data_IF_524828821795
#
_entry.id   IF_524828821795
#
_cell.length_a   1.000
_cell.length_b   1.000
_cell.length_c   1.000
_cell.angle_alpha   90.00
_cell.angle_beta   90.00
_cell.angle_gamma   90.00
#
_symmetry.space_group_name_H-M   'P 1'
#
loop_
_entity.id
_entity.type
_entity.pdbx_description
1 polymer ?
#
# COMPACT_ATOMS: atom_id res chain seq x y z
N UNK A 1 -52.69 24.61 37.85
CA UNK A 1 -52.63 24.45 36.96
C UNK A 1 -51.39 25.21 35.98
N UNK A 2 -50.65 26.33 36.12
CA UNK A 2 -49.43 26.60 35.95
C UNK A 2 -48.22 25.89 35.98
N UNK A 3 -47.94 25.06 37.26
CA UNK A 3 -46.97 24.67 37.75
C UNK A 3 -46.99 23.02 37.06
N UNK A 4 -48.40 22.44 36.27
CA UNK A 4 -48.23 21.34 36.04
C UNK A 4 -47.18 21.45 34.38
N UNK A 5 -47.82 22.58 33.76
CA UNK A 5 -47.81 22.77 32.28
C UNK A 5 -46.27 23.54 32.49
N UNK A 6 -45.34 23.97 33.46
CA UNK A 6 -43.86 23.84 33.57
C UNK A 6 -43.18 22.92 33.86
N UNK A 7 -43.61 22.09 34.46
CA UNK A 7 -43.11 20.15 34.60
C UNK A 7 -43.53 19.63 33.24
N UNK A 8 -44.29 19.48 32.70
CA UNK A 8 -44.26 18.95 31.25
C UNK A 8 -43.15 19.81 30.19
N UNK A 9 -43.37 21.18 30.15
CA UNK A 9 -42.27 21.66 28.96
C UNK A 9 -40.91 21.63 29.46
N UNK A 10 -40.50 21.45 30.91
CA UNK A 10 -38.90 20.69 30.95
C UNK A 10 -38.83 19.60 31.10
N UNK A 11 -39.68 18.56 30.89
CA UNK A 11 -39.61 16.81 30.66
C UNK A 11 -39.38 17.07 28.93
N UNK A 12 -40.19 17.39 28.32
CA UNK A 12 -40.11 17.37 27.02
C UNK A 12 -38.50 18.35 26.33
N UNK A 13 -38.32 19.69 26.77
CA UNK A 13 -37.06 20.11 26.32
C UNK A 13 -35.59 19.21 27.00
N UNK A 14 -36.02 18.78 27.74
CA UNK A 14 -35.16 17.43 28.37
C UNK A 14 -34.87 16.49 27.57
N UNK A 15 -35.99 15.85 27.21
CA UNK A 15 -35.73 14.79 26.37
C UNK A 15 -35.62 15.23 24.89
N UNK A 16 -35.66 16.29 24.35
CA UNK A 16 -34.75 16.53 22.74
C UNK A 16 -33.72 17.18 23.21
N UNK A 17 -33.34 17.16 24.18
CA UNK A 17 -31.95 17.75 24.24
C UNK A 17 -30.76 16.22 23.87
N UNK A 18 -31.91 15.17 25.15
CA UNK A 18 -31.15 14.27 24.74
C UNK A 18 -31.01 13.10 23.66
N UNK A 19 -32.04 13.74 22.85
CA UNK A 19 -32.15 13.08 21.21
C UNK A 19 -31.38 14.00 20.50
N UNK A 20 -31.06 15.05 20.29
CA UNK A 20 -30.43 15.55 19.79
C UNK A 20 -28.53 14.99 20.18
N UNK A 21 -28.38 14.77 21.19
CA UNK A 21 -26.84 14.30 21.53
C UNK A 21 -27.23 13.33 21.38
N UNK A 22 -27.61 12.44 21.44
CA UNK A 22 -27.91 10.18 20.64
C UNK A 22 -27.37 10.75 19.11
N UNK A 23 -28.17 11.60 18.43
CA UNK A 23 -27.85 11.66 17.00
C UNK A 23 -26.46 11.75 16.53
N UNK A 24 -25.44 12.70 17.19
CA UNK A 24 -24.35 13.13 17.51
C UNK A 24 -23.00 12.02 17.13
N UNK A 25 -23.41 10.71 17.81
CA UNK A 25 -22.45 9.59 17.09
C UNK A 25 -23.02 8.97 15.62
N UNK A 26 -23.39 9.62 14.88
CA UNK A 26 -22.92 9.26 13.46
C UNK A 26 -21.64 8.72 13.19
N UNK A 27 -21.17 7.14 13.38
CA UNK A 27 -20.35 6.91 13.22
C UNK A 27 -19.08 7.58 12.17
N UNK A 28 -18.06 7.47 12.33
CA UNK A 28 -16.98 8.21 11.75
C UNK A 28 -16.53 6.98 11.26
N UNK A 29 -17.15 7.10 9.98
CA UNK A 29 -16.73 6.08 9.14
C UNK A 29 -15.22 5.77 8.69
N UNK A 30 -14.65 5.03 9.33
CA UNK A 30 -12.95 4.15 9.56
C UNK A 30 -12.55 4.53 8.15
N UNK A 31 -12.06 5.70 8.39
CA UNK A 31 -11.50 6.02 6.63
C UNK A 31 -10.24 5.07 6.89
N UNK A 32 -10.28 3.93 5.64
CA UNK A 32 -9.29 3.35 5.28
C UNK A 32 -8.07 4.04 4.89
N UNK A 33 -6.54 4.20 5.16
CA UNK A 33 -5.65 4.44 4.68
C UNK A 33 -5.42 4.38 3.50
N UNK A 34 -5.27 4.88 2.65
CA UNK A 34 -4.96 4.79 1.33
C UNK A 34 -3.65 5.28 0.38
N UNK A 35 -3.20 4.45 -0.33
CA UNK A 35 -1.73 5.06 -0.85
C UNK A 35 -2.40 6.16 -1.86
N UNK A 36 -2.15 7.57 -1.98
CA UNK A 36 -2.28 8.08 -3.15
C UNK A 36 -1.50 8.16 -4.13
N UNK A 37 -1.39 8.67 -5.50
CA UNK A 37 -0.92 8.89 -6.53
C UNK A 37 0.90 9.39 -6.31
N UNK A 38 0.02 10.68 -6.09
CA UNK A 38 1.50 11.97 -5.47
C UNK A 38 2.59 11.04 -4.74
N UNK A 39 2.51 10.31 -3.38
CA UNK A 39 2.90 9.05 -3.04
C UNK A 39 3.28 8.08 -3.71
N UNK A 40 2.82 7.34 -4.71
CA UNK A 40 2.51 6.52 -5.79
C UNK A 40 4.18 6.88 -6.65
N UNK A 41 3.69 8.05 -7.50
CA UNK A 41 4.91 8.99 -7.93
C UNK A 41 6.25 9.22 -7.31
N UNK A 42 6.12 10.27 -6.44
CA UNK A 42 7.44 10.26 -6.03
C UNK A 42 8.49 8.89 -5.59
N UNK A 43 7.72 7.64 -4.88
CA UNK A 43 8.29 6.27 -5.03
C UNK A 43 9.01 5.96 -6.28
N UNK A 44 8.15 6.06 -7.35
CA UNK A 44 8.59 5.58 -8.93
C UNK A 44 9.91 6.22 -9.24
N UNK A 45 9.82 7.84 -8.89
CA UNK A 45 10.67 8.08 -9.24
C UNK A 45 12.11 8.60 -8.65
N UNK A 46 12.05 8.18 -7.15
CA UNK A 46 12.68 7.96 -6.49
C UNK A 46 14.04 6.50 -6.80
N UNK A 47 13.10 5.62 -7.17
CA UNK A 47 13.60 4.06 -7.94
C UNK A 47 14.21 4.31 -9.48
N UNK A 48 13.50 5.25 -10.19
CA UNK A 48 14.40 5.49 -11.38
C UNK A 48 15.39 5.84 -11.25
N UNK A 49 15.68 7.07 -10.19
CA UNK A 49 17.07 7.68 -10.03
C UNK A 49 17.93 6.69 -9.85
N UNK A 50 17.51 5.67 -8.81
CA UNK A 50 18.39 4.73 -8.18
C UNK A 50 19.23 3.97 -9.44
N UNK A 51 18.06 3.43 -9.98
CA UNK A 51 18.21 2.29 -11.27
C UNK A 51 19.18 3.34 -12.09
N UNK A 52 19.28 4.41 -12.45
CA UNK A 52 20.06 5.31 -13.68
C UNK A 52 21.59 4.93 -12.82
N UNK A 53 21.45 5.64 -11.65
CA UNK A 53 22.72 5.80 -10.79
C UNK A 53 23.60 4.57 -10.94
N UNK A 54 22.81 3.24 -11.28
CA UNK A 54 23.39 2.27 -11.02
C UNK A 54 23.50 1.71 -12.80
N UNK A 55 23.35 2.50 -13.40
CA UNK A 55 23.28 2.11 -14.61
C UNK A 55 22.65 1.24 -15.50
N UNK A 56 21.82 0.82 -14.60
CA UNK A 56 20.36 0.08 -15.10
C UNK A 56 19.21 -0.35 -15.60
N UNK A 57 18.70 -0.98 -16.26
CA UNK A 57 17.09 -0.54 -17.03
C UNK A 57 16.14 -1.22 -16.47
N UNK A 58 15.10 -0.78 -16.00
CA UNK A 58 14.32 -1.40 -15.28
C UNK A 58 12.81 -0.65 -15.53
N UNK A 59 11.46 -1.70 -15.11
CA UNK A 59 10.34 -1.55 -15.05
C UNK A 59 9.95 -0.99 -13.33
N UNK A 60 9.22 -0.35 -13.28
CA UNK A 60 8.65 0.11 -11.52
C UNK A 60 7.19 0.00 -11.99
N UNK A 61 6.61 -0.56 -11.03
CA UNK A 61 5.26 -0.46 -10.59
C UNK A 61 4.45 -0.79 -9.66
N UNK A 62 3.69 0.10 -9.00
CA UNK A 62 2.94 0.38 -8.01
C UNK A 62 1.79 0.33 -7.78
N UNK A 63 1.41 -0.74 -6.75
CA UNK A 63 -0.13 -1.21 -6.66
C UNK A 63 -0.89 -0.95 -5.27
N UNK A 64 -2.12 -0.48 -5.33
CA UNK A 64 -2.56 -0.16 -4.10
C UNK A 64 -2.97 -2.16 -3.16
N UNK A 65 -3.37 -1.90 -2.05
CA UNK A 65 -3.63 -2.20 -1.44
C UNK A 65 -4.99 -3.58 -1.37
N UNK A 66 -5.48 -3.74 -2.78
CA UNK A 66 -6.29 -4.23 -3.35
C UNK A 66 -5.86 -4.97 -4.81
N UNK A 67 -4.27 -4.77 -4.60
CA UNK A 67 -3.23 -5.54 -6.12
C UNK A 67 -3.43 -4.79 -7.45
N UNK A 68 -4.22 -3.59 -7.24
CA UNK A 68 -4.49 -3.05 -8.18
C UNK A 68 -3.50 -2.04 -8.76
N UNK A 69 -2.79 -2.39 -10.62
CA UNK A 69 -1.94 -0.84 -10.10
C UNK A 69 -2.13 0.89 -10.39
N UNK A 70 -1.36 1.43 -10.12
CA UNK A 70 -1.59 2.71 -9.08
C UNK A 70 -0.88 3.62 -10.52
N UNK A 71 0.73 3.41 -10.24
CA UNK A 71 1.29 3.64 -11.05
C UNK A 71 2.35 2.71 -11.67
N UNK A 72 2.88 3.24 -12.98
CA UNK A 72 3.75 2.17 -13.16
C UNK A 72 4.89 3.17 -14.06
N UNK A 73 6.09 2.99 -14.46
CA UNK A 73 7.20 3.73 -15.39
C UNK A 73 7.78 2.46 -15.91
N UNK A 74 8.56 2.71 -17.03
CA UNK A 74 9.04 1.97 -17.88
C UNK A 74 10.63 3.06 -18.28
N UNK A 75 11.76 1.94 -18.12
CA UNK A 75 12.99 3.02 -18.68
C UNK A 75 12.95 2.47 -20.18
N UNK A 76 13.33 3.55 -21.07
CA UNK A 76 13.84 3.23 -22.35
C UNK A 76 14.97 1.92 -22.45
N UNK A 77 14.74 0.90 -23.14
CA UNK A 77 15.70 -0.21 -23.41
C UNK A 77 15.62 -1.37 -21.74
N UNK A 78 14.34 -0.85 -21.25
CA UNK A 78 14.21 -2.08 -19.81
C UNK A 78 13.61 -3.56 -20.83
N UNK A 79 14.14 -4.76 -19.77
CA UNK A 79 13.88 -5.87 -21.22
C UNK A 79 11.95 -6.20 -20.81
N UNK A 80 11.63 -6.80 -22.10
CA UNK A 80 10.12 -6.96 -21.97
C UNK A 80 9.48 -8.01 -20.93
N UNK A 81 10.30 -8.84 -20.80
CA UNK A 81 10.13 -9.86 -19.74
C UNK A 81 9.93 -9.06 -18.33
N UNK A 82 10.34 -8.01 -17.77
CA UNK A 82 10.56 -7.29 -16.50
C UNK A 82 9.46 -6.48 -16.34
N UNK A 83 8.42 -6.54 -17.23
CA UNK A 83 6.95 -5.77 -17.34
C UNK A 83 6.13 -6.16 -16.66
N UNK A 84 5.70 -7.67 -16.58
CA UNK A 84 5.13 -8.37 -16.22
C UNK A 84 5.57 -8.88 -14.51
N UNK A 85 6.85 -9.07 -14.19
CA UNK A 85 7.36 -9.60 -13.53
C UNK A 85 7.92 -8.31 -12.28
N UNK A 86 7.65 -7.13 -12.89
CA UNK A 86 7.89 -6.07 -11.79
C UNK A 86 6.21 -5.82 -11.27
N UNK A 87 5.13 -6.13 -12.18
CA UNK A 87 4.11 -5.89 -11.27
C UNK A 87 3.35 -7.12 -10.52
N UNK A 88 4.11 -8.49 -11.08
CA UNK A 88 3.79 -9.53 -10.19
C UNK A 88 4.33 -9.26 -8.57
N UNK A 89 6.03 -8.89 -8.71
CA UNK A 89 6.76 -8.27 -7.34
C UNK A 89 6.08 -7.90 -6.56
N UNK A 90 4.97 -6.85 -7.04
CA UNK A 90 4.31 -5.52 -6.37
C UNK A 90 3.28 -6.47 -6.00
N UNK A 91 2.35 -6.70 -6.50
CA UNK A 91 1.49 -7.81 -5.90
C UNK A 91 1.64 -8.98 -5.23
N UNK A 92 2.84 -9.54 -6.04
CA UNK A 92 3.22 -10.62 -4.47
C UNK A 92 3.17 -9.87 -2.93
N UNK A 93 4.40 -8.93 -2.90
CA UNK A 93 4.57 -7.99 -1.62
C UNK A 93 3.35 -7.35 -0.78
N UNK A 94 2.22 -7.16 -1.72
CA UNK A 94 0.76 -6.81 -0.83
C UNK A 94 -0.24 -8.02 -0.39
N UNK A 95 0.09 -9.13 -1.44
CA UNK A 95 -0.58 -10.33 -1.07
C UNK A 95 0.01 -11.23 0.20
N UNK A 96 0.97 -11.42 0.35
CA UNK A 96 1.83 -11.73 1.38
C UNK A 96 2.37 -10.91 2.44
N UNK A 97 2.08 -9.83 2.21
CA UNK A 97 2.30 -8.54 3.21
C UNK A 97 3.81 -8.69 3.45
N UNK A 98 5.02 -9.20 2.46
CA UNK A 98 6.44 -9.93 2.65
C UNK A 98 7.13 -9.12 1.43
N UNK A 99 8.38 -8.81 1.92
CA UNK A 99 9.08 -8.80 0.54
C UNK A 99 9.35 -10.20 -0.41
N UNK A 100 9.55 -9.85 -1.51
CA UNK A 100 9.06 -11.26 -2.37
C UNK A 100 10.61 -11.86 -2.20
N UNK A 101 11.74 -11.56 -1.68
CA UNK A 101 12.65 -12.04 -1.10
C UNK A 101 12.83 -13.12 0.03
N UNK A 102 11.76 -12.75 1.26
CA UNK A 102 10.76 -13.44 2.11
C UNK A 102 10.25 -14.40 1.86
N UNK A 103 9.02 -14.23 0.95
CA UNK A 103 8.48 -15.24 -0.12
C UNK A 103 9.34 -16.05 -0.59
N UNK A 104 10.13 -16.15 -0.86
CA UNK A 104 11.02 -16.86 -1.99
C UNK A 104 11.93 -17.89 -0.33
N UNK A 105 12.14 -17.14 0.51
CA UNK A 105 12.93 -18.00 1.11
C UNK A 105 11.62 -19.08 2.37
N UNK A 106 10.45 -18.62 2.44
CA UNK A 106 9.08 -19.43 3.23
C UNK A 106 9.33 -20.07 2.09
N UNK A 107 9.03 -20.03 0.49
CA UNK A 107 8.46 -21.26 -0.16
C UNK A 107 9.74 -22.74 -0.17
N UNK A 108 11.06 -22.35 0.10
CA UNK A 108 11.90 -23.07 0.39
C UNK A 108 11.58 -24.15 1.64
N UNK A 109 11.20 -23.07 2.74
CA UNK A 109 11.63 -23.41 3.78
C UNK A 109 9.80 -24.46 4.53
N UNK A 110 9.11 -23.51 4.04
CA UNK A 110 7.93 -24.09 4.45
C UNK A 110 6.46 -24.13 3.77
N UNK A 111 6.79 -23.44 2.35
CA UNK A 111 5.48 -23.85 1.71
C UNK A 111 5.84 -24.23 0.08
N UNK A 112 6.44 -25.36 -0.25
CA UNK A 112 7.19 -25.31 -1.65
C UNK A 112 5.82 -25.20 -2.55
N UNK A 113 6.14 -24.77 -3.68
CA UNK A 113 4.96 -25.16 -4.63
C UNK A 113 4.38 -23.27 -4.82
N UNK A 114 4.46 -22.84 -3.37
CA UNK A 114 3.54 -21.11 -3.32
C UNK A 114 4.01 -20.58 -4.55
N UNK A 115 4.67 -20.72 -5.56
CA UNK A 115 4.82 -19.58 -6.54
C UNK A 115 4.14 -20.31 -7.86
N UNK A 116 3.59 -21.77 -7.29
CA UNK A 116 2.07 -22.32 -8.11
C UNK A 116 1.08 -21.11 -8.33
N UNK A 117 0.79 -20.37 -7.63
CA UNK A 117 -0.14 -19.31 -7.45
C UNK A 117 0.00 -18.41 -8.24
N UNK A 118 -1.45 -18.26 -9.37
CA UNK A 118 -1.21 -17.35 -10.56
C UNK A 118 -0.78 -15.81 -9.87
N UNK A 119 -0.03 -15.30 -10.34
CA UNK A 119 0.76 -13.36 -10.31
C UNK A 119 1.62 -13.77 -8.77
N UNK A 120 2.08 -15.05 -7.99
CA UNK A 120 2.64 -14.97 -7.13
C UNK A 120 4.14 -14.85 -7.93
N UNK A 121 5.47 -14.55 -6.95
CA UNK A 121 6.66 -14.46 -7.81
C UNK A 121 7.85 -14.34 -6.12
N UNK A 122 9.27 -15.24 -6.28
CA UNK A 122 9.20 -15.63 -5.05
C UNK A 122 11.13 -15.09 -5.23
N UNK A 123 11.13 -13.86 -6.34
CA UNK A 123 12.56 -13.36 -5.97
C UNK A 123 13.00 -11.77 -6.22
N UNK A 124 13.57 -11.62 -5.41
CA UNK A 124 13.48 -10.07 -4.85
C UNK A 124 13.41 -8.87 -5.62
N UNK A 125 12.55 -7.76 -5.54
CA UNK A 125 12.21 -6.46 -5.83
C UNK A 125 10.98 -6.10 -5.51
N UNK A 126 10.26 -7.02 -4.99
CA UNK A 126 9.17 -6.33 -4.69
C UNK A 126 9.02 -6.26 -3.10
N UNK A 127 8.42 -5.03 -2.36
CA UNK A 127 8.54 -4.40 -0.92
C UNK A 127 6.93 -4.18 -0.79
N UNK A 128 6.56 -4.38 -0.26
CA UNK A 128 5.00 -4.17 0.93
C UNK A 128 5.31 -2.47 1.61
N UNK A 129 4.64 -1.81 0.48
CA UNK A 129 4.10 -0.65 1.53
C UNK A 129 3.28 -0.37 2.67
N UNK A 130 3.61 0.28 3.44
CA UNK A 130 3.16 -0.08 4.84
C UNK A 130 3.58 1.69 5.80
N UNK A 131 2.27 1.99 6.24
CA UNK A 131 1.83 3.10 7.18
C UNK A 131 2.58 2.92 8.34
N UNK A 132 2.75 3.92 9.16
CA UNK A 132 3.63 4.31 10.10
C UNK A 132 3.05 3.26 11.43
N UNK A 133 1.96 2.51 11.14
CA UNK A 133 0.92 1.83 11.93
C UNK A 133 1.02 0.22 11.24
N UNK A 134 1.53 -0.02 10.75
CA UNK A 134 1.96 -0.88 10.00
C UNK A 134 0.99 -2.03 8.92
N UNK A 135 0.15 -0.99 8.46
CA UNK A 135 -1.26 -1.38 8.11
C UNK A 135 -0.40 -0.87 6.36
N UNK A 136 -1.28 -2.02 5.58
CA UNK A 136 -0.70 -2.11 4.33
C UNK A 136 -1.26 -1.34 3.12
N UNK A 137 -0.72 0.08 2.33
CA UNK A 137 -0.90 0.91 1.67
C UNK A 137 -0.83 0.52 0.22
N UNK A 138 -0.31 -0.47 0.16
CA UNK A 138 0.13 -1.21 -1.64
C UNK A 138 1.16 -1.68 -1.47
N UNK A 139 2.07 -1.96 -2.74
CA UNK A 139 3.24 -2.34 -3.07
C UNK A 139 3.60 -1.76 -4.28
N UNK A 140 5.47 -2.07 -3.60
CA UNK A 140 6.76 -1.51 -5.41
C UNK A 140 6.97 -2.96 -6.06
N UNK A 141 6.91 -2.79 -6.85
CA UNK A 141 7.69 -4.07 -7.64
C UNK A 141 8.82 -3.38 -8.41
N UNK A 142 10.14 -3.75 -9.00
CA UNK A 142 11.24 -3.09 -9.67
C UNK A 142 11.53 -4.60 -10.33
N UNK A 143 11.33 -4.31 -10.99
CA UNK A 143 12.25 -5.04 -12.31
C UNK A 143 13.36 -5.03 -13.89
N UNK A 144 14.24 -6.03 -14.09
CA UNK A 144 15.34 -5.47 -15.03
C UNK A 144 16.34 -5.59 -15.03
N UNK A 145 17.09 -6.12 -13.97
CA UNK A 145 18.43 -6.09 -13.63
C UNK A 145 18.25 -7.32 -12.48
N UNK A 146 19.31 -7.92 -11.62
CA UNK A 146 19.72 -8.90 -10.61
C UNK A 146 18.78 -8.30 -9.76
N UNK A 147 18.23 -9.93 -8.68
CA UNK A 147 17.29 -9.44 -7.93
C UNK A 147 17.46 -8.37 -6.79
N UNK A 148 18.98 -8.71 -6.40
CA UNK A 148 19.45 -7.55 -5.44
C UNK A 148 19.34 -5.94 -6.16
N UNK A 149 19.84 -5.69 -7.17
CA UNK A 149 19.79 -4.20 -7.39
C UNK A 149 18.28 -4.10 -7.48
N UNK A 150 17.37 -4.94 -8.08
CA UNK A 150 15.90 -4.49 -8.29
C UNK A 150 15.50 -4.16 -6.95
N UNK A 151 15.53 -4.75 -5.81
CA UNK A 151 15.70 -4.55 -4.25
C UNK A 151 15.84 -3.85 -3.93
N UNK A 152 17.12 -3.16 -4.44
CA UNK A 152 18.34 -1.84 -3.91
C UNK A 152 17.21 -0.57 -4.88
N UNK A 153 16.32 -0.81 -5.74
CA UNK A 153 15.66 0.00 -6.14
C UNK A 153 14.34 0.49 -5.62
N UNK A 154 13.70 -1.05 -5.76
CA UNK A 154 12.47 -0.66 -4.69
C UNK A 154 12.59 -0.20 -3.46
N UNK A 155 13.70 -0.93 -2.76
CA UNK A 155 13.87 0.35 -1.57
C UNK A 155 14.10 1.63 -1.33
N UNK A 156 15.13 1.98 -2.05
CA UNK A 156 15.12 4.10 -2.80
C UNK A 156 13.85 4.53 -2.49
N UNK A 157 12.98 3.87 -3.80
CA UNK A 157 11.60 4.61 -3.60
C UNK A 157 11.08 4.81 -2.52
N UNK A 158 10.84 3.11 -1.58
CA UNK A 158 10.36 3.45 -0.21
C UNK A 158 10.90 4.43 0.73
N UNK A 159 12.23 4.26 0.67
CA UNK A 159 13.24 5.35 1.29
C UNK A 159 12.53 6.73 1.31
N UNK A 160 12.34 7.08 0.12
CA UNK A 160 12.55 8.46 -0.38
C UNK A 160 10.88 9.19 -0.08
N UNK A 161 10.09 7.84 0.44
CA UNK A 161 8.84 8.69 0.47
C UNK A 161 8.41 8.23 2.38
N UNK A 162 9.07 7.79 2.95
CA UNK A 162 8.72 7.00 4.00
C UNK A 162 8.35 8.38 4.94
N UNK A 163 8.20 9.58 5.29
CA UNK A 163 7.71 10.44 5.68
C UNK A 163 6.43 10.73 5.77
N UNK A 164 5.75 10.59 4.20
CA UNK A 164 4.53 10.75 3.16
C UNK A 164 3.38 9.03 4.15
N UNK A 165 4.32 8.60 4.52
CA UNK A 165 3.76 6.84 5.00
C UNK A 165 2.91 7.20 6.21
N UNK A 166 1.95 8.04 6.56
CA UNK A 166 1.75 8.29 7.93
C UNK A 166 -0.18 7.55 8.41
#
# INVERSE_FOLDING_TARGET
>A
MEQVLRKRNGVIIMAMVTALLRCATASAQDMKPFLTLKTAKAMAEAADKKATDMGIKVHIAIVDDGGNLKYYLRQDGAPLVAEKISQMKAFTAVAMEKSTAEVGDISKAETPGIELVPNLIKFGGGIPIKNSKGQILGGIGVSGASKEDDAACAQAGLDAVKAMLK
#
